data_IF_578276384876
#
_entry.id   IF_578276384876
#
_cell.length_a   1.000
_cell.length_b   1.000
_cell.length_c   1.000
_cell.angle_alpha   90.00
_cell.angle_beta   90.00
_cell.angle_gamma   90.00
#
_symmetry.space_group_name_H-M   'P 1'
#
loop_
_entity.id
_entity.type
_entity.pdbx_description
1 polymer ?
#
# COMPACT_ATOMS: atom_id res chain seq x y z
N UNK A 1 17.08 0.99 3.65
CA UNK A 1 16.41 1.85 2.87
C UNK A 1 16.56 1.27 1.22
N UNK A 2 15.15 0.70 0.72
CA UNK A 2 15.46 0.36 -1.19
C UNK A 2 13.98 -0.99 -1.41
N UNK A 3 13.24 -1.20 -0.51
CA UNK A 3 12.96 -2.53 -1.13
C UNK A 3 11.30 -2.52 -2.03
N UNK A 4 10.72 -1.09 -1.63
CA UNK A 4 9.18 -1.04 -2.11
C UNK A 4 9.24 -0.47 -3.03
N UNK A 5 10.40 0.12 -3.98
CA UNK A 5 10.48 0.46 -5.19
C UNK A 5 10.14 -0.39 -6.07
N UNK A 6 10.80 -1.43 -5.83
CA UNK A 6 10.69 -3.16 -6.41
C UNK A 6 9.07 -3.84 -6.59
N UNK A 7 8.16 -3.58 -6.07
CA UNK A 7 7.37 -4.21 -5.89
C UNK A 7 6.10 -3.00 -6.94
N UNK A 8 6.87 -3.05 -8.13
CA UNK A 8 5.98 -1.73 -8.42
C UNK A 8 4.75 -2.15 -9.44
N UNK A 9 4.46 -3.49 -9.48
CA UNK A 9 3.90 -4.25 -10.88
C UNK A 9 2.93 -5.27 -10.44
N UNK A 10 1.72 -5.92 -10.60
CA UNK A 10 1.00 -7.05 -10.68
C UNK A 10 2.15 -8.19 -10.72
N UNK A 11 3.02 -7.51 -11.67
CA UNK A 11 4.01 -8.68 -12.67
C UNK A 11 5.02 -9.24 -11.37
N UNK A 12 5.47 -8.54 -10.68
CA UNK A 12 6.44 -8.63 -9.51
C UNK A 12 6.31 -9.40 -8.40
N UNK A 13 4.71 -8.94 -8.13
CA UNK A 13 4.22 -10.05 -6.88
C UNK A 13 4.25 -11.41 -7.63
N UNK A 14 3.29 -11.62 -8.76
CA UNK A 14 2.94 -12.53 -9.33
C UNK A 14 3.87 -13.40 -9.30
N UNK A 15 5.44 -13.18 -10.08
CA UNK A 15 6.61 -13.56 -9.86
C UNK A 15 7.12 -14.15 -8.71
N UNK A 16 7.53 -13.22 -7.48
CA UNK A 16 7.69 -13.45 -6.25
C UNK A 16 6.88 -14.65 -5.65
N UNK A 17 5.25 -14.80 -5.99
CA UNK A 17 4.65 -16.07 -5.96
C UNK A 17 4.34 -17.06 -6.72
N UNK A 18 5.26 -17.02 -7.43
CA UNK A 18 5.64 -18.40 -8.40
C UNK A 18 4.55 -18.49 -9.52
N UNK A 19 3.57 -17.51 -9.66
CA UNK A 19 2.70 -17.50 -10.18
C UNK A 19 2.76 -16.45 -11.43
N UNK A 20 2.06 -16.72 -12.88
CA UNK A 20 1.63 -15.84 -13.92
C UNK A 20 0.81 -14.90 -13.40
N UNK A 21 0.99 -13.36 -13.71
CA UNK A 21 0.20 -12.04 -13.75
C UNK A 21 -1.29 -13.02 -14.00
N UNK A 22 -1.96 -13.36 -15.08
CA UNK A 22 -3.04 -14.01 -14.87
C UNK A 22 -3.67 -14.60 -14.16
N UNK A 23 -3.07 -15.99 -13.29
CA UNK A 23 -3.42 -16.93 -12.34
C UNK A 23 -3.59 -16.24 -11.04
N UNK A 24 -2.56 -15.20 -10.91
CA UNK A 24 -2.61 -14.06 -9.84
C UNK A 24 -3.34 -13.20 -9.52
N UNK A 25 -4.01 -12.89 -10.53
CA UNK A 25 -5.22 -11.95 -10.84
C UNK A 25 -6.21 -12.78 -10.32
N UNK A 26 -6.30 -14.21 -10.99
CA UNK A 26 -8.00 -15.20 -10.28
C UNK A 26 -7.76 -15.41 -9.11
N UNK A 27 -6.76 -15.89 -8.71
CA UNK A 27 -6.53 -16.70 -7.35
C UNK A 27 -6.95 -15.33 -5.88
N UNK A 28 -6.65 -14.23 -6.37
CA UNK A 28 -7.19 -13.08 -5.41
C UNK A 28 -8.28 -12.92 -5.56
N UNK A 29 -9.28 -13.40 -6.51
CA UNK A 29 -10.48 -12.45 -6.62
C UNK A 29 -11.05 -11.44 -6.65
N UNK A 30 -9.97 -10.37 -6.69
CA UNK A 30 -9.64 -9.17 -7.23
C UNK A 30 -8.30 -8.86 -8.05
N UNK A 31 -9.01 -7.51 -8.77
CA UNK A 31 -7.53 -7.06 -9.82
C UNK A 31 -6.27 -7.08 -9.33
N UNK A 32 -5.11 -7.35 -9.70
CA UNK A 32 -4.06 -7.80 -9.26
C UNK A 32 -3.44 -5.90 -8.50
N UNK A 33 -4.35 -4.72 -9.20
CA UNK A 33 -4.02 -3.52 -8.94
C UNK A 33 -4.29 -2.52 -7.47
N UNK A 34 -5.75 -3.79 -7.35
CA UNK A 34 -6.42 -3.70 -6.04
C UNK A 34 -5.68 -4.33 -5.49
N UNK A 35 -4.98 -5.34 -5.15
CA UNK A 35 -4.06 -5.97 -4.52
C UNK A 35 -3.14 -5.20 -3.76
N UNK A 36 -2.45 -4.94 -5.02
CA UNK A 36 -1.12 -4.00 -4.74
C UNK A 36 -1.41 -2.53 -3.87
N UNK A 37 -2.47 -1.87 -4.22
CA UNK A 37 -2.80 -0.91 -3.82
C UNK A 37 -3.15 -1.12 -2.38
N UNK A 38 -3.92 -2.30 -1.59
CA UNK A 38 -3.89 -2.89 -0.19
C UNK A 38 -3.29 -3.06 0.54
N UNK A 39 -1.95 -3.86 -0.68
CA UNK A 39 -0.57 -4.30 0.47
C UNK A 39 0.32 -2.99 0.82
N UNK A 40 0.34 -1.70 -0.61
CA UNK A 40 0.99 -0.70 -0.39
C UNK A 40 0.61 0.23 0.70
N UNK A 41 -1.02 0.20 1.09
CA UNK A 41 -1.39 0.69 1.92
C UNK A 41 -1.24 0.22 3.56
N UNK A 42 -1.28 -0.81 3.75
CA UNK A 42 -0.99 -1.91 4.80
C UNK A 42 0.60 -1.69 5.17
N UNK A 43 1.28 -1.67 4.06
CA UNK A 43 3.23 -1.43 4.27
C UNK A 43 3.10 0.40 4.97
N UNK A 44 2.56 1.05 4.47
CA UNK A 44 2.20 2.55 4.72
C UNK A 44 1.69 2.63 6.23
N UNK A 45 0.79 1.85 6.66
CA UNK A 45 0.05 2.13 8.02
C UNK A 45 1.43 1.28 8.91
N UNK A 46 2.19 0.19 8.56
CA UNK A 46 3.44 -0.16 9.28
C UNK A 46 4.11 0.88 9.69
N UNK A 47 4.19 1.73 8.83
CA UNK A 47 5.24 2.33 9.00
C UNK A 47 4.75 3.89 9.66
N UNK A 48 3.45 4.23 9.53
CA UNK A 48 3.17 4.93 10.53
C UNK A 48 2.78 4.47 11.82
N UNK A 49 2.45 3.44 12.48
CA UNK A 49 2.75 3.22 13.71
C UNK A 49 4.08 2.89 13.71
N UNK A 50 4.92 2.57 13.54
CA UNK A 50 6.41 2.58 14.30
C UNK A 50 6.84 3.90 14.30
N UNK A 51 5.47 5.12 14.37
CA UNK A 51 5.96 6.87 14.65
C UNK A 51 7.29 7.58 14.54
N UNK A 52 8.04 6.94 13.39
CA UNK A 52 9.12 7.85 12.76
C UNK A 52 8.91 7.59 11.25
N UNK A 53 7.79 7.86 10.88
CA UNK A 53 7.68 8.59 9.46
C UNK A 53 6.43 9.35 9.43
N UNK A 54 5.79 10.68 9.22
CA UNK A 54 4.80 11.48 8.53
C UNK A 54 4.22 10.94 7.43
N UNK A 55 3.12 11.10 7.55
CA UNK A 55 2.26 11.25 6.29
C UNK A 55 2.94 12.00 4.80
N UNK A 56 3.20 13.01 5.20
CA UNK A 56 3.72 13.89 4.40
C UNK A 56 5.62 13.09 3.30
N UNK A 57 5.90 12.08 4.59
CA UNK A 57 7.01 11.08 4.16
C UNK A 57 6.28 10.11 3.69
N UNK A 58 5.45 9.33 4.20
CA UNK A 58 4.90 8.01 3.38
C UNK A 58 4.41 8.56 2.01
N UNK A 59 3.49 9.01 1.69
CA UNK A 59 2.58 9.51 0.70
C UNK A 59 3.68 9.79 -0.79
N UNK A 60 4.78 10.16 -1.04
CA UNK A 60 5.69 10.17 -1.90
C UNK A 60 6.78 8.81 -2.18
N UNK A 61 6.69 8.14 -0.99
CA UNK A 61 7.51 6.74 -1.02
C UNK A 61 6.57 5.38 -1.48
N UNK A 62 5.16 5.50 -1.78
CA UNK A 62 4.58 4.73 -2.21
C UNK A 62 3.90 4.93 -3.42
N UNK A 63 4.44 6.47 -4.02
CA UNK A 63 4.14 7.02 -5.56
C UNK A 63 2.71 7.92 -5.45
N UNK A 64 1.99 8.31 -4.36
CA UNK A 64 1.13 8.83 -4.91
C UNK A 64 1.70 10.85 -4.31
N UNK A 65 1.42 11.77 -4.96
CA UNK A 65 1.77 13.01 -5.27
C UNK A 65 1.51 13.85 -4.14
N UNK A 66 0.18 13.51 -3.29
CA UNK A 66 -0.13 14.42 -1.92
C UNK A 66 -0.73 13.48 -0.94
N UNK A 67 -0.61 14.22 0.50
CA UNK A 67 -0.95 13.40 1.37
C UNK A 67 -2.43 13.07 1.13
N UNK A 68 -3.02 14.52 0.62
CA UNK A 68 -4.49 13.99 0.26
C UNK A 68 -5.17 12.98 -0.57
N UNK A 69 -4.49 12.75 -1.50
CA UNK A 69 -4.39 11.53 -2.55
C UNK A 69 -3.98 10.10 -1.76
N UNK A 70 -3.21 10.56 -1.30
CA UNK A 70 -2.65 8.96 -0.27
C UNK A 70 -3.88 8.69 0.69
N UNK A 71 -4.64 9.92 1.64
CA UNK A 71 -5.48 9.86 2.57
C UNK A 71 -6.59 9.04 2.13
N UNK A 72 -6.93 9.16 0.82
CA UNK A 72 -8.24 9.20 0.31
C UNK A 72 -8.40 7.48 -0.30
N UNK A 73 -7.23 7.16 -0.74
CA UNK A 73 -6.70 6.00 -1.03
C UNK A 73 -7.01 4.87 0.09
N UNK A 74 -6.10 5.31 1.19
CA UNK A 74 -6.12 4.79 2.22
C UNK A 74 -7.36 4.45 3.14
N UNK A 75 -8.19 5.81 3.19
CA UNK A 75 -9.70 5.53 3.53
C UNK A 75 -10.48 4.42 2.93
N UNK A 76 -10.45 4.10 1.53
CA UNK A 76 -11.09 3.76 0.69
C UNK A 76 -10.67 2.22 0.60
N UNK A 77 -8.95 2.04 1.23
CA UNK A 77 -8.81 0.39 1.39
C UNK A 77 -8.98 -0.12 2.44
N UNK A 78 -8.46 0.61 3.68
CA UNK A 78 -8.51 0.20 5.04
C UNK A 78 -9.30 0.94 6.35
N UNK A 79 -10.59 1.73 5.30
CA UNK A 79 -11.98 2.01 5.94
C UNK A 79 -12.02 3.59 6.93
N UNK A 80 -10.74 3.34 7.17
CA UNK A 80 -10.39 4.54 7.96
C UNK A 80 -9.37 5.35 7.60
N UNK A 81 -9.46 6.75 7.67
CA UNK A 81 -8.19 7.84 7.47
C UNK A 81 -6.56 7.50 8.25
N UNK A 82 -5.87 7.68 7.46
CA UNK A 82 -4.39 7.41 8.09
C UNK A 82 -4.11 8.39 9.57
N UNK A 83 -4.86 9.21 9.46
CA UNK A 83 -4.85 10.14 10.50
C UNK A 83 -5.49 9.57 12.30
N UNK A 84 -6.32 9.04 11.49
CA UNK A 84 -7.18 8.22 12.42
C UNK A 84 -6.26 6.81 13.26
N UNK A 85 -5.73 6.25 11.93
CA UNK A 85 -5.32 4.84 12.65
C UNK A 85 -3.71 5.22 13.45
N UNK A 86 -3.26 6.30 13.36
CA UNK A 86 -2.07 7.00 14.12
C UNK A 86 -2.35 7.20 14.98
N UNK A 87 -3.64 7.79 15.29
CA UNK A 87 -4.11 8.52 16.38
C UNK A 87 -5.14 7.34 17.47
N UNK A 88 -5.44 6.22 17.10
CA UNK A 88 -5.86 4.73 17.35
C UNK A 88 -4.66 4.12 18.23
N UNK A 89 -3.08 4.51 17.11
CA UNK A 89 -2.04 3.74 18.05
C UNK A 89 -1.33 4.27 19.05
N UNK A 90 -1.26 6.07 18.74
CA UNK A 90 -0.86 6.72 19.79
C UNK A 90 -2.08 6.79 21.00
#
# INVERSE_FOLDING_TARGET
MGTIRRMGSAADLAKTAGMSRSSFGETLGQTPLEYLTRWRMILAADRLAQGRTTLAMVAPTIGYESESAFAAAFKRVLGQSPRQFVKAIT
#
